data_IF_907212059443
#
_entry.id   IF_907212059443
#
_cell.length_a   1.000
_cell.length_b   1.000
_cell.length_c   1.000
_cell.angle_alpha   90.00
_cell.angle_beta   90.00
_cell.angle_gamma   90.00
#
_symmetry.space_group_name_H-M   'P 1'
#
loop_
_entity.id
_entity.type
_entity.pdbx_description
1 polymer ?
#
# COMPACT_ATOMS: atom_id res chain seq x y z
N UNK A 1 -12.68 -7.81 -25.81
CA UNK A 1 -12.26 -9.37 -24.95
C UNK A 1 -10.91 -8.70 -23.77
N UNK A 2 -11.43 -7.38 -23.09
CA UNK A 2 -10.16 -6.91 -21.87
C UNK A 2 -10.31 -6.66 -20.80
N UNK A 3 -12.29 -6.53 -20.54
CA UNK A 3 -12.98 -6.11 -19.34
C UNK A 3 -12.57 -7.05 -18.06
N UNK A 4 -11.99 -8.02 -17.93
CA UNK A 4 -11.36 -8.85 -16.83
C UNK A 4 -9.85 -7.91 -16.41
N UNK A 5 -9.47 -7.28 -17.78
CA UNK A 5 -8.26 -6.35 -17.12
C UNK A 5 -8.70 -4.97 -16.21
N UNK A 6 -9.16 -4.55 -17.29
CA UNK A 6 -10.05 -3.12 -17.08
C UNK A 6 -10.05 -3.46 -15.11
N UNK A 7 -11.19 -4.27 -14.79
CA UNK A 7 -11.63 -4.34 -13.90
C UNK A 7 -10.70 -5.14 -12.70
N UNK A 8 -9.36 -5.59 -12.90
CA UNK A 8 -8.65 -5.85 -12.04
C UNK A 8 -7.68 -4.73 -12.03
N UNK A 9 -7.41 -4.05 -12.54
CA UNK A 9 -6.84 -2.62 -12.72
C UNK A 9 -8.05 -1.64 -12.00
N UNK A 10 -9.00 -1.43 -12.16
CA UNK A 10 -10.28 -0.78 -11.47
C UNK A 10 -9.89 -0.77 -9.56
N UNK A 11 -9.95 -2.00 -9.65
CA UNK A 11 -10.12 -2.67 -8.33
C UNK A 11 -8.50 -2.28 -7.19
N UNK A 12 -7.73 -1.64 -7.94
CA UNK A 12 -6.74 -1.67 -7.55
C UNK A 12 -6.44 0.05 -7.04
N UNK A 13 -6.09 0.21 -5.39
CA UNK A 13 -6.43 1.73 -5.14
C UNK A 13 -4.82 2.16 -5.43
N UNK A 14 -5.31 2.98 -6.88
CA UNK A 14 -4.09 3.74 -7.69
C UNK A 14 -3.83 4.87 -7.14
N UNK A 15 -4.66 5.94 -6.46
CA UNK A 15 -4.33 6.85 -6.22
C UNK A 15 -4.34 7.21 -4.52
N UNK A 16 -3.51 7.02 -4.08
CA UNK A 16 -3.95 7.62 -2.48
C UNK A 16 -3.99 8.88 -2.13
N UNK A 17 -5.17 9.22 -1.33
CA UNK A 17 -5.43 10.14 -1.11
C UNK A 17 -5.64 10.31 0.48
N UNK A 18 -5.25 11.57 0.45
CA UNK A 18 -5.25 11.81 2.50
C UNK A 18 -3.93 11.26 3.13
N UNK A 19 -3.03 10.87 2.39
CA UNK A 19 -1.54 10.58 2.87
C UNK A 19 -0.98 11.69 4.02
N UNK A 20 -1.09 12.98 3.24
CA UNK A 20 -0.80 14.10 3.94
C UNK A 20 -1.36 14.40 5.45
N UNK A 21 -2.91 13.99 5.81
CA UNK A 21 -3.23 14.12 6.32
C UNK A 21 -3.39 12.95 7.52
N UNK A 22 -2.86 11.91 7.28
CA UNK A 22 -2.38 10.34 7.38
C UNK A 22 -3.43 9.29 7.52
N UNK A 23 -3.75 9.26 6.21
CA UNK A 23 -5.00 8.36 6.05
C UNK A 23 -3.76 7.21 5.61
N UNK A 24 -3.66 6.53 6.16
CA UNK A 24 -2.00 4.87 5.68
C UNK A 24 -3.15 3.92 5.35
N UNK A 25 -4.24 3.58 4.84
CA UNK A 25 -4.78 2.54 4.34
C UNK A 25 -5.89 3.00 3.21
N UNK A 26 -5.48 2.12 2.06
CA UNK A 26 -5.98 2.85 1.09
C UNK A 26 -6.46 1.17 0.14
N UNK A 27 -7.45 0.86 0.92
CA UNK A 27 -8.12 -0.53 0.37
C UNK A 27 -9.13 -0.77 -1.09
N UNK A 28 -9.00 -0.25 -2.25
CA UNK A 28 -9.91 -0.04 -3.47
C UNK A 28 -10.75 -0.80 -3.18
N UNK A 29 -11.69 -1.77 -4.26
CA UNK A 29 -12.46 -2.39 -4.69
C UNK A 29 -12.31 -3.93 -4.23
N UNK A 30 -12.04 -4.66 -3.29
CA UNK A 30 -11.92 -6.08 -3.33
C UNK A 30 -12.39 -7.26 -3.85
N UNK A 31 -14.01 -6.35 -3.88
CA UNK A 31 -15.06 -7.39 -4.07
C UNK A 31 -14.79 -7.27 -5.66
N UNK A 32 -14.57 -6.32 -6.61
CA UNK A 32 -14.51 -6.30 -7.62
C UNK A 32 -12.98 -7.34 -7.80
N UNK A 33 -11.83 -7.60 -7.49
CA UNK A 33 -10.50 -7.73 -7.77
C UNK A 33 -11.21 -9.37 -7.59
N UNK A 34 -11.64 -9.87 -6.60
CA UNK A 34 -11.88 -11.47 -6.44
C UNK A 34 -12.51 -11.98 -7.35
N UNK A 35 -13.79 -11.16 -7.67
CA UNK A 35 -14.82 -11.57 -8.73
C UNK A 35 -14.16 -11.87 -10.22
N UNK A 36 -12.92 -11.21 -10.62
CA UNK A 36 -12.65 -11.50 -11.72
C UNK A 36 -12.39 -13.16 -11.77
N UNK A 37 -12.99 -14.11 -13.12
CA UNK A 37 -12.45 -15.30 -12.76
C UNK A 37 -12.47 -15.91 -14.23
N UNK A 38 -12.64 -14.86 -14.97
CA UNK A 38 -11.97 -15.63 -16.23
C UNK A 38 -11.49 -14.46 -17.15
N UNK A 39 -10.37 -14.44 -18.09
CA UNK A 39 -9.51 -15.53 -18.49
C UNK A 39 -8.49 -15.98 -17.23
N UNK A 40 -8.32 -14.77 -16.60
CA UNK A 40 -7.48 -15.54 -14.91
C UNK A 40 -7.99 -15.21 -14.19
N UNK A 41 -7.61 -16.02 -12.98
CA UNK A 41 -8.48 -15.19 -11.90
C UNK A 41 -7.63 -14.40 -10.73
N UNK A 42 -8.62 -13.22 -10.45
CA UNK A 42 -7.74 -12.41 -9.59
C UNK A 42 -7.71 -12.91 -7.87
N UNK A 43 -7.15 -11.92 -7.41
CA UNK A 43 -6.32 -12.25 -6.19
C UNK A 43 -5.72 -11.02 -6.03
N UNK A 44 -6.49 -10.55 -4.55
CA UNK A 44 -6.29 -9.16 -4.47
C UNK A 44 -5.41 -9.44 -2.69
N UNK A 45 -4.50 -8.41 -2.80
CA UNK A 45 -3.41 -8.14 -1.42
C UNK A 45 -3.49 -6.80 -0.83
N UNK A 46 -2.66 -6.97 0.51
CA UNK A 46 -2.89 -5.82 0.87
C UNK A 46 -1.14 -5.56 1.02
N UNK A 47 0.04 -5.48 0.17
CA UNK A 47 1.28 -4.75 0.28
C UNK A 47 1.03 -3.90 1.99
N UNK A 48 2.10 -3.56 2.37
CA UNK A 48 2.75 -2.42 3.53
C UNK A 48 4.01 -1.87 2.92
N UNK A 49 3.93 -0.51 2.51
CA UNK A 49 5.57 0.32 2.29
C UNK A 49 5.47 1.13 3.27
N UNK A 50 6.53 1.09 3.81
CA UNK A 50 7.40 1.74 4.98
C UNK A 50 8.70 2.53 3.93
N UNK A 51 8.25 4.06 4.00
CA UNK A 51 8.67 5.13 3.74
C UNK A 51 10.12 5.59 4.68
N UNK A 52 11.29 5.76 4.32
CA UNK A 52 11.88 6.74 5.19
C UNK A 52 13.06 7.30 4.09
N UNK A 53 14.05 7.90 4.32
CA UNK A 53 15.21 8.67 4.03
C UNK A 53 16.06 7.57 3.47
N UNK A 54 16.81 7.69 2.78
CA UNK A 54 17.39 6.32 1.96
C UNK A 54 19.41 7.54 3.02
N UNK A 55 18.86 8.58 3.35
CA UNK A 55 20.36 9.38 3.97
C UNK A 55 20.12 9.83 5.53
N UNK A 56 20.81 10.23 5.89
CA UNK A 56 20.50 10.68 7.82
C UNK A 56 20.12 12.34 7.52
N UNK A 57 19.45 12.57 6.34
CA UNK A 57 18.57 14.06 6.02
C UNK A 57 17.34 13.78 7.00
N UNK A 58 17.79 15.08 7.98
CA UNK A 58 16.83 15.36 8.91
C UNK A 58 15.17 15.96 8.44
N UNK A 59 14.52 14.83 8.40
CA UNK A 59 12.85 15.68 7.85
C UNK A 59 12.25 16.44 9.29
N UNK A 60 12.89 16.30 10.39
CA UNK A 60 12.20 17.10 11.74
C UNK A 60 11.21 18.33 11.19
N UNK A 61 10.22 18.48 11.51
CA UNK A 61 9.28 19.32 10.95
C UNK A 61 9.33 20.13 12.56
N UNK A 62 9.90 20.91 12.57
CA UNK A 62 9.98 22.52 13.73
C UNK A 62 8.61 22.71 13.82
N UNK A 63 8.40 22.87 15.61
CA UNK A 63 7.24 22.39 16.43
C UNK A 63 6.19 23.78 15.62
N UNK A 64 6.43 24.88 14.74
CA UNK A 64 5.91 25.78 13.74
C UNK A 64 4.88 25.01 12.71
N UNK A 65 3.53 25.03 13.43
CA UNK A 65 2.73 24.88 12.28
C UNK A 65 2.39 26.10 11.27
N UNK A 66 3.19 26.46 10.66
CA UNK A 66 3.09 26.94 8.79
C UNK A 66 3.82 26.62 8.37
N UNK A 67 2.95 26.21 7.27
CA UNK A 67 3.40 25.51 6.02
C UNK A 67 4.58 26.43 5.42
N UNK A 68 5.97 26.32 5.57
CA UNK A 68 6.99 27.31 4.53
C UNK A 68 6.57 26.70 3.25
N UNK A 69 6.20 27.57 2.28
CA UNK A 69 5.87 27.41 1.10
C UNK A 69 7.05 26.61 0.03
N UNK A 70 8.03 26.08 0.65
CA UNK A 70 8.83 25.82 -0.23
C UNK A 70 9.31 24.11 0.08
N UNK A 71 8.63 23.21 1.11
CA UNK A 71 8.58 22.17 1.70
C UNK A 71 8.51 21.18 0.67
N UNK A 72 8.85 20.52 0.25
CA UNK A 72 8.88 18.74 -0.19
C UNK A 72 7.75 18.26 0.71
N UNK A 73 6.60 17.61 -0.15
CA UNK A 73 5.52 16.64 0.14
C UNK A 73 6.35 15.53 1.51
N UNK A 74 7.73 15.21 1.41
CA UNK A 74 8.68 14.25 2.16
C UNK A 74 8.21 14.73 3.86
N UNK A 75 8.64 16.29 3.69
CA UNK A 75 8.55 16.82 4.90
C UNK A 75 7.22 16.27 5.94
N UNK A 76 6.38 16.07 5.18
CA UNK A 76 4.81 16.18 5.61
C UNK A 76 4.24 14.44 5.78
N UNK A 77 5.39 13.81 5.30
CA UNK A 77 5.12 12.26 5.53
C UNK A 77 6.01 11.96 6.42
N UNK A 78 7.40 12.29 6.55
CA UNK A 78 8.45 11.68 7.16
C UNK A 78 8.66 12.63 8.23
N UNK A 79 7.92 13.88 8.72
CA UNK A 79 8.43 14.52 9.83
C UNK A 79 7.51 14.36 10.77
N UNK A 80 6.47 13.33 10.88
CA UNK A 80 5.77 12.98 12.07
C UNK A 80 5.75 11.88 12.39
N UNK A 81 6.97 11.00 12.12
CA UNK A 81 7.63 9.62 12.32
C UNK A 81 7.53 9.63 13.76
N UNK A 82 8.38 10.55 14.34
CA UNK A 82 9.11 10.46 15.90
C UNK A 82 7.79 10.85 16.62
N UNK A 83 6.90 11.60 16.61
CA UNK A 83 5.74 11.88 16.99
C UNK A 83 5.18 10.89 18.01
N UNK A 84 5.40 10.20 18.79
CA UNK A 84 5.10 8.91 19.40
C UNK A 84 3.54 8.99 19.86
N UNK A 85 2.72 10.00 19.59
CA UNK A 85 1.23 10.16 19.56
C UNK A 85 0.02 10.55 18.92
N UNK A 86 0.83 10.31 17.46
CA UNK A 86 0.38 10.67 16.12
C UNK A 86 0.21 9.03 15.23
N UNK A 87 -0.62 9.22 13.99
CA UNK A 87 -0.71 8.02 13.28
C UNK A 87 0.67 8.48 12.33
N UNK A 88 1.45 6.92 12.41
CA UNK A 88 2.80 7.39 11.61
C UNK A 88 2.41 7.22 9.67
N UNK A 89 2.43 8.44 9.17
CA UNK A 89 2.26 8.95 7.82
C UNK A 89 3.00 8.07 6.76
N UNK A 90 4.48 7.28 7.56
CA UNK A 90 5.49 7.14 6.81
C UNK A 90 4.67 5.49 6.53
N UNK A 91 4.12 4.59 6.83
CA UNK A 91 3.15 2.90 6.62
C UNK A 91 2.50 3.28 5.71
N UNK A 92 2.18 3.02 4.42
CA UNK A 92 1.19 2.90 3.39
C UNK A 92 0.65 1.22 3.29
N UNK A 93 -0.52 0.81 3.64
CA UNK A 93 -1.10 -0.17 2.98
C UNK A 93 -2.21 0.48 2.24
N UNK A 94 -2.16 -0.55 0.79
CA UNK A 94 -2.90 -0.11 -0.44
C UNK A 94 -3.00 -1.65 -0.68
N UNK A 95 -4.60 -1.78 -1.03
CA UNK A 95 -4.94 -2.83 -1.83
C UNK A 95 -4.61 -3.20 -3.25
N UNK A 96 -4.37 -4.31 -3.56
CA UNK A 96 -3.83 -3.97 -5.33
C UNK A 96 -4.39 -5.82 -5.43
N UNK A 97 -4.76 -5.65 -6.79
CA UNK A 97 -5.29 -6.50 -7.77
C UNK A 97 -3.99 -7.32 -8.62
N UNK A 98 -3.96 -8.92 -8.62
CA UNK A 98 -2.86 -9.59 -9.23
C UNK A 98 -3.66 -10.83 -9.95
N UNK A 99 -2.96 -11.33 -11.11
CA UNK A 99 -3.61 -12.85 -11.06
C UNK A 99 -3.25 -13.77 -9.64
N UNK A 100 -3.64 -14.71 -9.76
CA UNK A 100 -3.87 -15.82 -8.81
C UNK A 100 -2.76 -16.56 -8.96
N UNK A 101 -2.02 -17.08 -10.19
CA UNK A 101 -0.66 -17.21 -10.58
C UNK A 101 0.58 -16.71 -10.04
N UNK A 102 0.43 -15.05 -9.22
CA UNK A 102 1.74 -14.91 -9.05
C UNK A 102 1.28 -14.86 -7.29
N UNK A 103 2.90 -14.81 -7.21
CA UNK A 103 2.66 -15.05 -5.39
C UNK A 103 2.74 -14.11 -4.72
N UNK A 104 3.01 -14.10 -3.14
CA UNK A 104 3.05 -12.58 -2.60
C UNK A 104 4.50 -12.20 -2.67
N UNK A 105 5.29 -13.30 -2.74
CA UNK A 105 6.79 -13.00 -3.18
C UNK A 105 6.91 -12.47 -4.31
N UNK A 106 6.34 -13.03 -5.51
CA UNK A 106 6.33 -12.16 -6.55
C UNK A 106 6.17 -10.80 -6.68
N UNK A 107 5.36 -10.62 -6.17
CA UNK A 107 4.23 -9.40 -5.58
C UNK A 107 5.43 -8.37 -4.78
N UNK A 108 5.74 -8.85 -4.00
CA UNK A 108 6.88 -8.10 -3.19
C UNK A 108 8.11 -7.52 -3.92
N UNK A 109 8.63 -8.63 -4.68
CA UNK A 109 10.05 -8.66 -5.74
C UNK A 109 9.44 -7.07 -6.54
N UNK A 110 8.14 -7.40 -7.23
CA UNK A 110 7.84 -6.68 -8.31
C UNK A 110 7.77 -5.38 -8.19
N UNK A 111 6.92 -4.61 -6.70
CA UNK A 111 6.93 -3.71 -6.19
C UNK A 111 8.11 -3.04 -5.59
N UNK A 112 8.73 -3.55 -4.96
CA UNK A 112 10.65 -3.50 -4.63
C UNK A 112 11.28 -2.97 -5.75
N UNK A 113 10.98 -3.34 -7.04
CA UNK A 113 11.95 -3.02 -7.89
C UNK A 113 11.36 -1.74 -8.32
N UNK A 114 10.10 -1.80 -9.01
CA UNK A 114 9.66 -0.58 -9.07
C UNK A 114 9.48 0.91 -8.47
N UNK A 115 9.15 0.66 -7.03
CA UNK A 115 9.34 1.83 -6.09
C UNK A 115 11.19 2.19 -6.05
N UNK A 116 11.73 1.08 -6.45
CA UNK A 116 13.72 1.43 -6.14
C UNK A 116 13.60 2.37 -7.70
N UNK A 117 13.45 1.87 -8.36
CA UNK A 117 13.59 2.57 -9.39
C UNK A 117 12.96 3.92 -9.74
N UNK A 118 11.89 4.24 -8.75
CA UNK A 118 11.13 5.56 -8.66
C UNK A 118 11.57 6.34 -7.80
N UNK A 119 11.98 5.79 -6.33
CA UNK A 119 12.11 6.59 -5.49
C UNK A 119 13.59 6.83 -4.65
N UNK A 120 14.87 6.02 -5.03
CA UNK A 120 15.76 5.91 -4.82
C UNK A 120 16.62 7.38 -5.59
N UNK A 121 16.31 7.56 -6.67
CA UNK A 121 16.82 9.27 -7.48
C UNK A 121 16.64 9.71 -6.23
N UNK A 122 15.26 9.64 -5.70
CA UNK A 122 15.06 11.16 -4.84
C UNK A 122 15.36 11.48 -3.54
N UNK A 123 16.21 10.07 -2.93
CA UNK A 123 16.85 9.78 -1.38
C UNK A 123 15.87 9.37 -0.89
N UNK A 124 14.82 8.51 -1.29
CA UNK A 124 13.61 7.99 -0.54
C UNK A 124 13.66 6.48 -0.72
N UNK A 125 13.60 5.59 0.47
CA UNK A 125 13.54 4.13 0.52
C UNK A 125 12.50 4.19 0.99
N UNK A 126 11.59 3.22 0.08
CA UNK A 126 10.16 2.83 0.31
C UNK A 126 10.23 1.17 0.20
N UNK A 127 10.18 0.68 1.34
CA UNK A 127 10.57 -0.52 1.26
C UNK A 127 9.08 -1.50 1.86
N UNK A 128 8.88 -2.49 0.63
CA UNK A 128 7.59 -3.55 0.45
C UNK A 128 8.03 -4.40 1.42
N UNK A 129 6.36 -4.73 2.29
CA UNK A 129 6.45 -6.63 2.58
C UNK A 129 4.93 -6.96 2.16
N UNK A 130 4.89 -7.67 1.48
CA UNK A 130 3.75 -8.20 1.48
C UNK A 130 3.67 -10.05 1.91
N UNK A 131 2.44 -9.62 3.07
CA UNK A 131 2.22 -11.18 3.85
C UNK A 131 0.96 -12.21 3.26
N UNK A 132 1.43 -13.42 2.87
CA UNK A 132 0.88 -14.00 2.30
C UNK A 132 -0.87 -14.14 2.54
N UNK A 133 -0.63 -13.91 4.00
CA UNK A 133 -2.08 -14.55 4.99
C UNK A 133 -3.36 -12.88 4.54
N UNK A 134 -2.01 -11.38 3.84
CA UNK A 134 -3.04 -10.10 3.42
C UNK A 134 -3.39 -10.53 1.98
N UNK A 135 -3.08 -11.86 1.21
CA UNK A 135 -3.65 -12.21 -0.35
C UNK A 135 -4.45 -13.26 -0.31
N UNK A 136 -6.01 -12.87 -0.87
CA UNK A 136 -7.17 -13.77 -1.53
C UNK A 136 -7.53 -13.48 -2.41
N UNK A 137 -8.47 -14.79 -2.82
CA UNK A 137 -8.95 -15.17 -3.90
C UNK A 137 -10.27 -15.50 -3.46
N UNK A 138 -11.37 -15.28 -4.11
CA UNK A 138 -12.45 -15.72 -4.32
C UNK A 138 -13.00 -17.19 -3.54
N UNK A 139 -11.98 -18.04 -3.48
CA UNK A 139 -12.04 -19.19 -2.71
C UNK A 139 -12.03 -19.26 -1.24
N UNK A 140 -10.97 -17.59 -0.65
CA UNK A 140 -10.81 -17.89 0.63
C UNK A 140 -11.86 -16.57 0.93
N UNK A 141 -13.09 -15.98 0.62
CA UNK A 141 -14.20 -15.39 1.09
C UNK A 141 -15.23 -16.46 1.62
N UNK A 142 -15.05 -15.99 2.37
CA UNK A 142 -16.24 -16.68 3.43
C UNK A 142 -17.65 -16.86 3.34
N UNK A 143 -18.17 -17.72 2.99
CA UNK A 143 -19.65 -17.74 3.08
C UNK A 143 -20.58 -16.77 4.13
N UNK A 144 -19.79 -16.66 4.88
CA UNK A 144 -20.95 -16.21 6.63
C UNK A 144 -19.54 -15.36 7.26
N UNK A 145 -19.43 -14.48 7.09
CA UNK A 145 -19.06 -13.01 8.04
C UNK A 145 -18.80 -13.60 9.30
N UNK A 146 -18.24 -14.61 10.41
CA UNK A 146 -18.27 -14.78 11.84
C UNK A 146 -16.74 -14.20 11.85
N UNK A 147 -17.02 -12.83 12.31
CA UNK A 147 -15.97 -11.58 12.59
C UNK A 147 -15.39 -11.42 13.57
N UNK A 148 -14.61 -13.02 13.92
CA UNK A 148 -13.70 -13.04 14.73
C UNK A 148 -12.68 -14.70 14.16
N UNK A 149 -11.77 -14.70 14.81
CA UNK A 149 -10.74 -16.21 14.65
C UNK A 149 -10.66 -16.61 16.04
N UNK A 150 -10.93 -17.97 16.29
CA UNK A 150 -10.53 -18.55 17.47
C UNK A 150 -8.95 -18.82 17.50
N UNK A 151 -8.03 -18.93 17.73
CA UNK A 151 -6.63 -19.54 17.76
C UNK A 151 -6.31 -19.82 19.19
N UNK A 152 -6.49 -21.76 18.63
CA UNK A 152 -5.88 -22.44 19.93
C UNK A 152 -4.70 -22.79 20.26
#
# INVERSE_FOLDING_TARGET
DSLWAVQMSDSWSRYPNGLLIGTSHQMGVYEECINVLQPVTGKYCIPSVKISSSTDANFTVGINDQPQENQHAWNEILGFVDRDNRLRRNVVKFGICIPDSCTADDLQVTLQKEFNTHFLPHQINAQVQVESILCSTYKDAYPYDNGYYLTR
#
